data_IF_604792604969
#
_entry.id   IF_604792604969
#
_cell.length_a   1.000
_cell.length_b   1.000
_cell.length_c   1.000
_cell.angle_alpha   90.00
_cell.angle_beta   90.00
_cell.angle_gamma   90.00
#
_symmetry.space_group_name_H-M   'P 1'
#
loop_
_entity.id
_entity.type
_entity.pdbx_description
1 polymer ?
#
# COMPACT_ATOMS: atom_id res chain seq x y z
N UNK A 1 -60.20 42.97 -24.88
CA UNK A 1 -60.37 41.79 -24.09
C UNK A 1 -59.14 41.30 -23.51
N UNK A 2 -58.32 41.37 -22.57
CA UNK A 2 -56.73 41.09 -22.39
C UNK A 2 -57.16 39.67 -21.48
N UNK A 3 -57.04 38.72 -22.50
CA UNK A 3 -56.47 37.17 -22.02
C UNK A 3 -55.31 37.14 -21.55
N UNK A 4 -54.91 38.03 -20.69
CA UNK A 4 -53.56 37.25 -20.07
C UNK A 4 -53.85 36.41 -19.39
N UNK A 5 -53.85 34.90 -20.19
CA UNK A 5 -53.46 33.46 -19.02
C UNK A 5 -52.43 33.44 -18.80
N UNK A 6 -52.00 34.24 -17.98
CA UNK A 6 -50.48 33.99 -17.27
C UNK A 6 -50.44 32.47 -16.23
N UNK A 7 -49.85 31.86 -17.20
CA UNK A 7 -49.49 30.74 -17.16
C UNK A 7 -48.50 30.67 -16.25
N UNK A 8 -48.56 30.51 -14.45
CA UNK A 8 -47.67 30.31 -13.82
C UNK A 8 -47.04 28.89 -13.79
N UNK A 9 -45.64 29.62 -14.02
CA UNK A 9 -44.52 28.17 -14.34
C UNK A 9 -44.82 27.10 -13.19
N UNK A 10 -44.56 26.03 -13.63
CA UNK A 10 -44.90 24.78 -12.90
C UNK A 10 -43.59 25.10 -12.21
N UNK A 11 -43.43 25.11 -10.85
CA UNK A 11 -42.10 25.47 -9.96
C UNK A 11 -42.12 23.95 -9.18
N UNK A 12 -42.93 23.19 -9.58
CA UNK A 12 -43.09 21.90 -8.97
C UNK A 12 -42.19 21.07 -9.34
N UNK A 13 -41.51 21.18 -10.58
CA UNK A 13 -40.72 20.52 -11.63
C UNK A 13 -39.19 20.79 -10.92
N UNK A 14 -39.09 21.95 -10.59
CA UNK A 14 -37.40 22.72 -10.44
C UNK A 14 -37.25 21.82 -8.68
N UNK A 15 -38.43 21.97 -7.96
CA UNK A 15 -38.10 21.61 -6.66
C UNK A 15 -37.72 20.16 -6.18
N UNK A 16 -38.65 19.80 -7.67
CA UNK A 16 -38.39 17.78 -7.42
C UNK A 16 -37.10 17.37 -7.88
N UNK A 17 -36.60 18.06 -9.29
CA UNK A 17 -35.18 17.83 -9.55
C UNK A 17 -34.06 17.97 -8.91
N UNK A 18 -33.97 19.44 -7.92
CA UNK A 18 -33.27 19.80 -6.85
C UNK A 18 -33.12 19.00 -5.83
N UNK A 19 -34.07 18.34 -5.48
CA UNK A 19 -34.22 17.14 -3.74
C UNK A 19 -33.45 16.00 -4.88
N UNK A 20 -33.55 15.78 -5.92
CA UNK A 20 -33.37 14.38 -6.67
C UNK A 20 -31.97 14.78 -6.58
N UNK A 21 -31.38 15.57 -6.79
CA UNK A 21 -29.49 15.81 -7.21
C UNK A 21 -29.37 16.44 -5.85
N UNK A 22 -30.03 16.51 -5.08
CA UNK A 22 -29.07 16.80 -3.57
C UNK A 22 -28.64 15.34 -2.98
N UNK A 23 -30.17 14.66 -2.99
CA UNK A 23 -29.99 13.03 -2.70
C UNK A 23 -29.05 12.10 -3.57
N UNK A 24 -28.69 12.38 -4.52
CA UNK A 24 -27.16 12.04 -5.72
C UNK A 24 -26.12 12.55 -5.05
N UNK A 25 -25.93 13.28 -5.05
CA UNK A 25 -24.99 14.43 -4.47
C UNK A 25 -24.74 13.63 -3.18
N UNK A 26 -25.57 13.59 -2.09
CA UNK A 26 -25.11 12.97 -0.58
C UNK A 26 -24.61 11.16 -0.91
N UNK A 27 -25.54 10.45 -1.52
CA UNK A 27 -24.92 9.45 -1.61
C UNK A 27 -23.63 9.35 -2.46
N UNK A 28 -23.02 10.09 -3.25
CA UNK A 28 -21.68 10.27 -3.99
C UNK A 28 -20.77 10.24 -2.91
N UNK A 29 -21.25 12.07 -2.12
CA UNK A 29 -20.61 11.78 -0.63
C UNK A 29 -20.30 10.68 0.17
N UNK A 30 -21.28 10.37 0.82
CA UNK A 30 -21.09 8.78 1.00
C UNK A 30 -20.10 7.89 0.56
N UNK A 31 -20.29 7.60 -0.60
CA UNK A 31 -19.88 6.42 -1.14
C UNK A 31 -18.49 6.88 -1.60
N UNK A 32 -17.43 8.45 -1.31
CA UNK A 32 -15.89 9.26 -1.70
C UNK A 32 -15.91 8.62 -0.12
N UNK A 33 -16.73 9.09 1.20
CA UNK A 33 -16.10 8.76 2.45
C UNK A 33 -15.66 7.17 2.47
N UNK A 34 -16.43 6.53 2.02
CA UNK A 34 -16.15 4.80 2.62
C UNK A 34 -15.24 4.55 1.88
N UNK A 35 -14.82 4.74 0.53
CA UNK A 35 -13.67 4.72 -0.72
C UNK A 35 -12.27 5.47 0.29
N UNK A 36 -12.79 6.66 1.16
CA UNK A 36 -11.56 7.12 1.37
C UNK A 36 -11.00 6.61 3.00
N UNK A 37 -12.20 6.26 3.62
CA UNK A 37 -11.56 5.26 4.80
C UNK A 37 -11.08 3.56 3.91
N UNK A 38 -11.78 3.60 3.38
CA UNK A 38 -10.74 2.23 2.93
C UNK A 38 -9.38 2.40 2.29
N UNK A 39 -9.09 3.40 1.84
CA UNK A 39 -7.87 3.33 1.38
C UNK A 39 -6.55 4.03 2.02
N UNK A 40 -7.29 4.97 3.62
CA UNK A 40 -6.63 5.26 4.74
C UNK A 40 -6.24 3.72 5.02
N UNK A 41 -7.15 2.57 5.63
CA UNK A 41 -6.63 1.36 6.15
C UNK A 41 -5.87 0.95 5.51
N UNK A 42 -5.67 0.82 3.93
CA UNK A 42 -5.15 0.00 2.79
C UNK A 42 -3.46 0.66 3.04
N UNK A 43 -3.40 2.07 3.85
CA UNK A 43 -2.09 2.94 3.44
C UNK A 43 -1.63 2.21 5.43
N UNK A 44 -2.15 2.17 6.11
CA UNK A 44 -1.53 1.38 7.08
C UNK A 44 -1.02 0.48 7.49
N UNK A 45 -2.13 -0.70 6.86
CA UNK A 45 -1.45 -1.85 6.27
C UNK A 45 0.01 -2.10 5.59
N UNK A 46 -0.29 -1.18 4.73
CA UNK A 46 0.54 -1.25 3.93
C UNK A 46 2.17 -0.48 4.22
N UNK A 47 2.09 0.43 4.78
CA UNK A 47 3.19 0.79 5.98
C UNK A 47 3.75 0.13 6.94
N UNK A 48 2.82 -0.51 7.64
CA UNK A 48 3.30 -1.79 8.78
C UNK A 48 4.05 -3.19 8.00
N UNK A 49 3.12 -3.56 6.73
CA UNK A 49 4.23 -4.31 6.24
C UNK A 49 5.78 -3.53 5.52
N UNK A 50 5.43 -2.64 4.86
CA UNK A 50 7.24 -1.87 4.64
C UNK A 50 8.05 -2.32 5.77
N UNK A 51 7.35 -1.90 7.32
CA UNK A 51 8.18 -1.83 8.60
C UNK A 51 8.95 -2.87 8.84
N UNK A 52 7.83 -4.14 8.64
CA UNK A 52 8.45 -5.39 8.80
C UNK A 52 8.95 -6.20 8.21
N UNK A 53 9.27 -5.59 6.63
CA UNK A 53 10.17 -5.92 5.88
C UNK A 53 11.59 -5.31 5.58
N UNK A 54 11.54 -3.73 6.12
CA UNK A 54 12.60 -2.86 6.46
C UNK A 54 13.78 -4.36 7.55
N UNK A 55 12.65 -4.55 8.62
CA UNK A 55 13.23 -5.34 9.82
C UNK A 55 13.56 -6.53 9.59
N UNK A 56 13.25 -7.10 8.55
CA UNK A 56 13.78 -8.66 8.15
C UNK A 56 14.68 -8.50 7.55
N UNK A 57 14.62 -7.41 6.57
CA UNK A 57 16.18 -6.90 5.68
C UNK A 57 17.46 -6.99 6.45
N UNK A 58 17.29 -5.44 7.76
CA UNK A 58 18.31 -5.63 8.09
C UNK A 58 19.14 -6.53 9.14
N UNK A 59 17.97 -7.90 9.71
CA UNK A 59 18.41 -8.99 9.87
C UNK A 59 19.43 -9.78 8.97
N UNK A 60 18.76 -9.57 7.67
CA UNK A 60 18.98 -11.06 6.88
C UNK A 60 20.78 -10.21 6.72
N UNK A 61 20.78 -8.43 6.50
CA UNK A 61 22.21 -8.34 6.29
C UNK A 61 23.01 -8.51 7.03
N UNK A 62 22.61 -8.46 8.41
CA UNK A 62 23.52 -9.13 9.96
C UNK A 62 24.23 -10.22 9.82
N UNK A 63 23.47 -11.36 9.19
CA UNK A 63 23.13 -12.67 8.97
C UNK A 63 23.80 -12.99 8.08
N UNK A 64 24.35 -12.24 6.50
CA UNK A 64 24.94 -11.92 5.71
C UNK A 64 26.69 -11.72 5.96
N UNK A 65 26.62 -10.76 7.03
CA UNK A 65 27.91 -10.29 7.63
C UNK A 65 28.40 -11.03 7.76
N UNK A 66 27.94 -11.73 9.01
CA UNK A 66 28.19 -13.15 9.78
C UNK A 66 28.86 -14.33 9.20
N UNK A 67 28.16 -14.43 8.31
CA UNK A 67 28.63 -15.46 7.14
C UNK A 67 29.31 -15.07 5.92
N UNK A 68 29.69 -13.77 5.77
CA UNK A 68 31.01 -13.68 5.22
C UNK A 68 32.54 -13.78 5.94
N UNK A 69 32.33 -13.22 7.05
CA UNK A 69 33.13 -13.30 8.29
C UNK A 69 33.64 -14.57 8.74
N UNK A 70 32.85 -15.69 9.26
CA UNK A 70 33.52 -16.69 9.70
C UNK A 70 33.59 -17.38 7.62
N UNK A 71 33.42 -17.42 6.44
CA UNK A 71 34.01 -18.04 5.45
C UNK A 71 34.85 -17.16 4.84
N UNK A 72 35.24 -16.45 5.36
CA UNK A 72 36.42 -15.39 4.76
C UNK A 72 37.76 -15.64 6.04
N UNK A 73 37.53 -16.38 7.10
CA UNK A 73 38.51 -16.77 8.40
C UNK A 73 39.02 -17.27 7.93
N UNK A 74 40.97 -17.03 7.82
CA UNK A 74 42.42 -17.27 7.69
C UNK A 74 42.34 -18.83 7.97
N UNK A 75 41.70 -19.19 9.60
CA UNK A 75 41.61 -20.59 9.72
C UNK A 75 41.45 -22.29 8.58
N UNK A 76 40.78 -21.31 7.35
CA UNK A 76 40.78 -22.55 5.89
C UNK A 76 42.03 -22.30 4.83
N UNK A 77 43.11 -21.23 4.97
CA UNK A 77 44.26 -22.09 4.08
C UNK A 77 44.82 -23.00 4.82
N UNK A 78 44.76 -24.00 5.28
CA UNK A 78 45.76 -24.77 5.98
C UNK A 78 45.41 -26.10 5.23
N UNK A 79 45.39 -26.05 3.65
CA UNK A 79 45.59 -26.96 3.04
C UNK A 79 47.08 -26.84 2.02
N UNK A 80 47.81 -28.74 2.11
CA UNK A 80 49.14 -28.58 1.77
C UNK A 80 50.37 -28.57 3.29
N UNK A 81 51.09 -29.72 3.30
CA UNK A 81 50.85 -30.85 2.36
C UNK A 81 51.08 -32.35 2.82
N UNK A 82 50.18 -32.69 2.66
CA UNK A 82 50.42 -34.67 3.15
C UNK A 82 51.27 -34.83 2.24
N UNK A 83 52.70 -35.08 2.90
CA UNK A 83 53.59 -35.95 2.27
C UNK A 83 53.29 -37.29 2.41
N UNK A 84 53.46 -37.61 1.02
CA UNK A 84 53.15 -39.40 0.46
C UNK A 84 54.62 -39.83 0.97
N UNK A 85 54.77 -40.57 1.62
CA UNK A 85 55.63 -41.39 1.80
C UNK A 85 57.03 -41.85 0.42
N UNK A 86 58.21 -41.60 0.73
CA UNK A 86 58.55 -42.19 -0.28
C UNK A 86 58.88 -43.76 -0.13
N UNK A 87 58.93 -44.32 -1.60
CA UNK A 87 59.25 -45.94 -1.16
C UNK A 87 61.34 -46.22 -1.78
N UNK A 88 61.25 -46.73 -0.92
CA UNK A 88 63.00 -47.29 -0.66
C UNK A 88 63.24 -47.31 -1.90
#
# INVERSE_FOLDING_TARGET
>A
MDDTATSVPDMSKDDSYDRELIANLKKQVEKLTLQLSSAEEEIDNLTLENNNLKQSNEELQKINILYKKITNSPAKKSKKKLSTPKKN
#
